data_IF_139711234551
#
_entry.id   IF_139711234551
#
_cell.length_a   1.000
_cell.length_b   1.000
_cell.length_c   1.000
_cell.angle_alpha   90.00
_cell.angle_beta   90.00
_cell.angle_gamma   90.00
#
_symmetry.space_group_name_H-M   'P 1'
#
loop_
_entity.id
_entity.type
_entity.pdbx_description
1 polymer ?
#
# COMPACT_ATOMS: atom_id res chain seq x y z
N UNK A 1 -25.71 6.17 16.77
CA UNK A 1 -24.50 6.00 16.07
C UNK A 1 -23.63 5.99 14.64
N UNK A 2 -22.29 7.23 14.48
CA UNK A 2 -22.51 7.85 13.25
C UNK A 2 -21.91 6.22 12.85
N UNK A 3 -21.57 6.26 11.17
CA UNK A 3 -21.45 4.88 10.56
C UNK A 3 -19.86 5.41 10.81
N UNK A 4 -19.12 4.24 11.17
CA UNK A 4 -17.42 3.74 11.27
C UNK A 4 -17.13 3.92 10.11
N UNK A 5 -15.84 5.13 9.39
CA UNK A 5 -15.53 4.93 8.07
C UNK A 5 -14.57 3.45 7.72
N UNK A 6 -14.78 2.70 6.54
CA UNK A 6 -14.23 1.33 6.71
C UNK A 6 -13.01 1.67 6.10
N UNK A 7 -11.97 0.68 7.24
CA UNK A 7 -10.78 1.08 6.37
C UNK A 7 -10.26 -0.59 5.74
N UNK A 8 -9.43 0.05 4.48
CA UNK A 8 -8.82 -1.27 3.63
C UNK A 8 -7.63 -1.46 3.67
N UNK A 9 -6.87 -2.65 4.13
CA UNK A 9 -5.67 -2.72 3.82
C UNK A 9 -5.40 -2.96 2.31
N UNK A 10 -3.57 -2.50 1.98
CA UNK A 10 -3.59 -3.15 0.54
C UNK A 10 -2.30 -3.11 0.89
N UNK A 11 -1.30 -4.51 0.14
CA UNK A 11 0.17 -5.00 -0.07
C UNK A 11 -0.03 -5.23 -1.30
N UNK A 12 1.26 -5.26 -1.42
CA UNK A 12 1.77 -5.57 -3.20
C UNK A 12 3.11 -6.29 -2.81
N UNK A 13 3.12 -7.82 -3.61
CA UNK A 13 4.49 -8.27 -3.96
C UNK A 13 4.46 -8.24 -5.40
N UNK A 14 6.27 -8.12 -5.26
CA UNK A 14 6.87 -8.07 -6.79
C UNK A 14 7.51 -8.79 -6.79
N UNK A 15 8.05 -9.36 -8.26
CA UNK A 15 8.83 -10.58 -8.88
C UNK A 15 9.93 -10.05 -8.33
N UNK A 16 10.80 -10.73 -7.23
CA UNK A 16 12.20 -10.48 -6.79
C UNK A 16 13.32 -11.03 -7.82
N UNK A 17 12.95 -12.01 -9.15
CA UNK A 17 14.09 -12.75 -9.69
C UNK A 17 15.48 -11.51 -10.00
N UNK A 18 14.96 -10.45 -10.37
CA UNK A 18 15.81 -9.47 -10.85
C UNK A 18 16.26 -8.02 -9.89
N UNK A 19 15.11 -7.47 -9.65
CA UNK A 19 14.97 -6.20 -8.94
C UNK A 19 13.52 -5.90 -8.43
N UNK A 20 12.79 -6.40 -7.03
CA UNK A 20 11.70 -6.53 -6.82
C UNK A 20 11.46 -4.64 -6.43
N UNK A 21 12.32 -3.84 -6.71
CA UNK A 21 11.92 -2.81 -6.25
C UNK A 21 12.00 -1.64 -7.65
N UNK A 22 12.09 -2.22 -8.92
CA UNK A 22 11.85 -1.61 -9.71
C UNK A 22 11.21 -1.89 -10.73
N UNK A 23 10.00 -0.69 -10.43
CA UNK A 23 8.77 -1.25 -11.73
C UNK A 23 8.73 -1.16 -13.26
N UNK A 24 10.12 -0.79 -13.67
CA UNK A 24 10.74 -1.10 -14.79
C UNK A 24 10.81 -2.36 -15.02
N UNK A 25 10.96 -2.82 -14.20
CA UNK A 25 12.11 -4.36 -14.29
C UNK A 25 11.23 -5.18 -14.08
N UNK A 26 10.67 -5.45 -12.47
CA UNK A 26 9.70 -6.61 -12.12
C UNK A 26 8.11 -6.30 -12.04
N UNK A 27 7.52 -6.85 -12.49
CA UNK A 27 6.20 -7.31 -12.28
C UNK A 27 5.66 -7.53 -10.71
N UNK A 28 4.35 -7.09 -10.68
CA UNK A 28 3.63 -6.92 -9.30
C UNK A 28 2.89 -8.76 -9.65
N UNK A 29 3.17 -9.59 -8.91
CA UNK A 29 2.73 -10.89 -8.77
C UNK A 29 1.38 -10.84 -7.88
N UNK A 30 1.36 -10.74 -6.81
CA UNK A 30 0.16 -10.64 -6.04
C UNK A 30 -0.47 -9.51 -5.25
N UNK A 31 -1.39 -9.25 -5.15
CA UNK A 31 -1.98 -7.60 -4.60
C UNK A 31 -3.00 -8.76 -3.19
N UNK A 32 -3.13 -7.84 -2.20
CA UNK A 32 -3.71 -8.83 -1.07
C UNK A 32 -4.84 -7.50 -0.74
N UNK A 33 -5.82 -7.27 -0.71
CA UNK A 33 -7.11 -6.49 -0.07
C UNK A 33 -7.70 -7.01 0.98
N UNK A 34 -6.78 -6.44 2.07
CA UNK A 34 -7.71 -7.25 3.50
C UNK A 34 -9.11 -6.13 3.76
N UNK A 35 -10.07 -6.22 4.20
CA UNK A 35 -11.30 -6.03 4.60
C UNK A 35 -12.26 -5.73 5.97
N UNK A 36 -12.69 -5.82 6.70
CA UNK A 36 -13.37 -6.58 7.90
C UNK A 36 -13.81 -7.71 7.85
N UNK A 37 -12.88 -8.53 8.07
CA UNK A 37 -13.55 -9.93 8.33
C UNK A 37 -12.96 -10.63 7.03
N UNK A 38 -12.65 -9.99 5.59
CA UNK A 38 -12.25 -11.12 4.53
C UNK A 38 -11.07 -10.47 4.25
N UNK A 39 -10.00 -11.75 3.60
CA UNK A 39 -8.95 -10.80 2.74
C UNK A 39 -8.68 -11.42 1.23
N UNK A 40 -8.73 -10.47 0.57
CA UNK A 40 -8.70 -11.13 -0.94
C UNK A 40 -7.39 -11.20 -1.40
N UNK A 41 -7.27 -11.71 -2.31
CA UNK A 41 -5.90 -11.65 -3.04
C UNK A 41 -5.96 -11.87 -4.58
N UNK A 42 -5.54 -11.28 -4.97
CA UNK A 42 -5.13 -11.35 -6.64
C UNK A 42 -4.13 -11.68 -7.23
N UNK A 43 -3.93 -12.41 -8.13
CA UNK A 43 -2.67 -13.52 -8.78
C UNK A 43 -2.98 -13.36 -10.21
N UNK A 44 -2.06 -13.89 -11.11
CA UNK A 44 -2.20 -14.71 -12.72
C UNK A 44 -1.26 -13.44 -13.24
N UNK A 45 -1.95 -13.29 -14.56
CA UNK A 45 -1.65 -12.19 -15.42
C UNK A 45 -1.50 -11.15 -14.66
N UNK A 46 -1.08 -10.15 -14.80
CA UNK A 46 -0.69 -8.81 -14.14
C UNK A 46 -1.95 -7.48 -14.60
N UNK A 47 -1.86 -7.57 -15.87
CA UNK A 47 -3.41 -6.84 -16.44
C UNK A 47 -4.70 -7.22 -15.62
N UNK A 48 -4.83 -8.20 -15.87
CA UNK A 48 -5.89 -9.05 -15.20
C UNK A 48 -6.01 -9.15 -13.88
N UNK A 49 -4.87 -8.92 -12.91
CA UNK A 49 -4.81 -8.36 -11.53
C UNK A 49 -5.15 -7.26 -11.40
N UNK A 50 -4.89 -6.02 -12.45
CA UNK A 50 -5.19 -4.67 -12.12
C UNK A 50 -6.65 -4.42 -12.37
N UNK A 51 -7.22 -4.73 -13.26
CA UNK A 51 -8.20 -4.57 -14.06
C UNK A 51 -9.31 -5.21 -12.55
N UNK A 52 -9.11 -6.38 -12.35
CA UNK A 52 -9.84 -6.76 -11.01
C UNK A 52 -9.94 -6.32 -9.86
N UNK A 53 -8.51 -5.65 -9.65
CA UNK A 53 -8.48 -4.95 -8.19
C UNK A 53 -9.33 -3.53 -8.11
N UNK A 54 -9.09 -3.32 -9.60
CA UNK A 54 -9.11 -1.49 -9.70
C UNK A 54 -11.56 -1.69 -10.01
N UNK A 55 -12.00 -2.80 -10.57
CA UNK A 55 -13.00 -2.53 -10.26
C UNK A 55 -13.71 -3.39 -8.62
N UNK A 56 -13.08 -4.37 -8.09
CA UNK A 56 -13.02 -4.21 -6.58
C UNK A 56 -13.15 -3.19 -5.83
N UNK A 57 -12.39 -2.26 -6.32
CA UNK A 57 -12.24 -1.39 -4.98
C UNK A 57 -13.47 -0.19 -5.43
N UNK A 58 -13.67 -0.08 -6.94
CA UNK A 58 -14.85 0.78 -7.32
C UNK A 58 -16.60 0.35 -6.98
N UNK A 59 -16.54 -0.80 -6.30
CA UNK A 59 -17.32 -1.50 -5.88
C UNK A 59 -18.13 -1.64 -4.38
N UNK A 60 -16.57 -1.19 -3.62
CA UNK A 60 -16.57 -1.40 -2.21
C UNK A 60 -16.95 0.14 -1.68
N UNK A 61 -17.97 0.45 -0.48
CA UNK A 61 -18.57 1.43 -0.16
C UNK A 61 -17.30 2.07 0.54
N UNK A 62 -17.38 3.75 0.11
CA UNK A 62 -16.35 4.48 0.26
C UNK A 62 -15.77 4.30 1.60
N UNK A 63 -14.47 4.90 1.66
CA UNK A 63 -13.87 4.46 2.93
C UNK A 63 -12.31 4.89 2.56
N UNK A 64 -11.10 4.60 3.38
CA UNK A 64 -9.94 4.28 3.12
C UNK A 64 -8.90 3.21 2.91
N UNK A 65 -8.00 3.56 2.15
CA UNK A 65 -6.88 2.64 2.01
C UNK A 65 -5.83 2.77 2.87
N UNK A 66 -5.75 1.90 3.38
CA UNK A 66 -4.59 1.84 4.46
C UNK A 66 -3.06 0.96 3.86
N UNK A 67 -1.82 1.64 3.59
CA UNK A 67 -1.11 0.78 3.18
C UNK A 67 -0.11 0.75 3.92
N UNK A 68 1.26 0.34 4.05
CA UNK A 68 2.37 0.26 5.13
C UNK A 68 3.54 0.53 4.02
N UNK A 69 3.56 2.16 3.78
CA UNK A 69 5.15 2.80 2.89
C UNK A 69 4.36 2.89 1.47
N UNK A 70 2.82 2.35 1.50
CA UNK A 70 2.28 2.89 0.12
C UNK A 70 2.65 4.00 -0.57
N UNK A 71 2.45 5.08 -0.10
CA UNK A 71 2.95 6.43 -0.78
C UNK A 71 3.97 6.53 -1.16
N UNK A 72 4.68 5.77 -0.87
CA UNK A 72 6.71 5.62 -1.72
C UNK A 72 7.17 4.08 -2.39
N UNK A 73 6.41 3.19 -2.47
CA UNK A 73 6.19 1.95 -2.96
C UNK A 73 5.09 1.09 -3.62
N UNK A 74 4.28 0.96 -3.20
CA UNK A 74 3.13 0.18 -3.88
C UNK A 74 2.21 0.92 -4.36
N UNK A 75 1.60 2.05 -4.25
CA UNK A 75 0.92 2.93 -4.88
C UNK A 75 1.57 3.32 -6.62
N UNK A 76 2.39 4.19 -6.28
CA UNK A 76 3.24 4.26 -7.63
C UNK A 76 4.03 3.36 -8.15
N UNK A 77 4.27 1.97 -7.80
CA UNK A 77 4.69 0.83 -8.11
C UNK A 77 3.25 0.36 -9.31
N UNK A 78 2.31 0.26 -8.46
CA UNK A 78 1.24 -0.33 -9.02
C UNK A 78 0.63 0.96 -10.05
N UNK A 79 0.66 2.11 -10.28
CA UNK A 79 0.77 3.35 -11.31
C UNK A 79 1.66 2.96 -12.68
N UNK A 80 2.73 3.16 -12.34
CA UNK A 80 3.86 2.77 -13.60
C UNK A 80 3.53 1.27 -14.02
N UNK A 81 3.11 0.01 -13.19
CA UNK A 81 2.91 -1.41 -14.27
C UNK A 81 1.73 -1.10 -14.82
N UNK A 82 0.65 -0.53 -14.42
CA UNK A 82 -0.76 -0.56 -15.05
C UNK A 82 -0.70 0.36 -16.34
N UNK A 83 0.51 1.56 -16.19
CA UNK A 83 0.34 2.59 -17.21
C UNK A 83 1.31 1.45 -18.52
N UNK A 84 2.12 0.82 -18.17
CA UNK A 84 2.73 0.12 -19.01
C UNK A 84 1.81 -1.34 -19.58
N UNK A 85 0.85 -1.58 -18.91
CA UNK A 85 -0.17 -2.32 -20.15
C UNK A 85 -1.76 -1.29 -20.13
N UNK A 86 -1.25 0.11 -20.35
CA UNK A 86 -3.01 0.57 -20.46
C UNK A 86 -3.88 0.24 -19.62
N UNK A 87 -3.74 0.10 -18.39
CA UNK A 87 -4.96 -0.84 -17.59
C UNK A 87 -5.07 0.37 -16.79
N UNK A 88 -6.43 1.53 -17.17
CA UNK A 88 -6.55 2.45 -16.82
C UNK A 88 -6.69 2.43 -14.76
N UNK A 89 -6.55 2.55 -14.48
CA UNK A 89 -6.88 2.61 -12.83
C UNK A 89 -7.21 3.67 -12.75
N UNK A 90 -8.63 3.55 -11.13
CA UNK A 90 -9.02 5.10 -10.46
C UNK A 90 -8.49 5.50 -9.54
N UNK A 91 -6.70 5.18 -9.75
CA UNK A 91 -6.07 6.05 -8.83
C UNK A 91 -5.32 7.25 -8.94
N UNK A 92 -5.56 8.06 -8.33
CA UNK A 92 -4.93 9.12 -8.10
C UNK A 92 -3.63 9.64 -7.30
N UNK A 93 -2.52 9.87 -7.95
CA UNK A 93 -1.35 10.34 -7.15
C UNK A 93 -0.58 11.83 -7.54
N UNK A 94 -0.30 12.28 -6.31
CA UNK A 94 -0.09 13.54 -6.03
C UNK A 94 1.53 13.92 -5.44
N UNK A 95 2.79 14.00 -6.07
CA UNK A 95 3.67 14.18 -5.18
C UNK A 95 3.48 14.97 -4.01
N UNK A 96 4.31 14.71 -3.17
CA UNK A 96 4.34 15.63 -2.12
C UNK A 96 5.92 15.66 -1.75
N UNK A 97 6.24 16.95 -2.03
CA UNK A 97 7.75 17.44 -1.74
C UNK A 97 7.80 17.49 -0.03
N UNK A 98 6.56 17.74 0.75
CA UNK A 98 7.24 17.82 2.07
C UNK A 98 7.04 16.46 2.60
N UNK A 99 6.84 14.94 2.14
CA UNK A 99 6.83 13.85 2.26
C UNK A 99 8.25 13.28 2.66
N UNK A 100 9.16 13.28 3.72
CA UNK A 100 10.47 12.50 3.35
C UNK A 100 10.41 11.47 3.69
N UNK A 101 11.19 10.82 2.70
CA UNK A 101 11.62 9.01 2.11
C UNK A 101 12.88 8.58 3.38
N UNK A 102 12.42 7.37 3.99
CA UNK A 102 13.80 7.06 4.35
C UNK A 102 14.79 6.49 3.45
N UNK A 103 14.27 6.03 2.55
CA UNK A 103 15.37 5.72 1.19
C UNK A 103 15.04 6.47 -0.05
N UNK A 104 15.88 6.16 -1.20
CA UNK A 104 15.64 6.29 -1.93
C UNK A 104 14.04 6.53 -2.71
N UNK A 105 14.03 7.03 -3.90
CA UNK A 105 12.12 7.23 -4.50
C UNK A 105 12.36 6.14 -5.06
N UNK A 106 11.45 5.22 -5.30
CA UNK A 106 11.34 4.63 -6.68
C UNK A 106 11.58 5.08 -7.74
N UNK A 107 12.28 4.07 -8.74
CA UNK A 107 13.34 4.30 -9.79
C UNK A 107 11.82 5.18 -10.79
N UNK A 108 12.40 6.08 -11.39
CA UNK A 108 11.41 7.38 -11.92
C UNK A 108 10.95 8.02 -11.30
N UNK A 109 10.78 8.30 -10.05
CA UNK A 109 9.87 8.86 -8.71
C UNK A 109 10.64 10.13 -8.56
N UNK A 110 10.07 10.82 -8.23
CA UNK A 110 10.62 12.20 -7.84
C UNK A 110 10.73 11.92 -5.46
N UNK A 111 9.58 11.39 -5.19
CA UNK A 111 9.45 10.85 -3.71
C UNK A 111 7.99 10.33 -3.55
N UNK A 112 7.72 10.83 -2.24
CA UNK A 112 6.56 10.27 -2.06
C UNK A 112 4.98 10.62 -2.61
N UNK A 113 4.24 10.28 -2.77
CA UNK A 113 2.59 10.68 -3.19
C UNK A 113 1.94 10.24 -1.98
N UNK A 114 0.76 11.22 -2.55
CA UNK A 114 -0.16 11.18 -1.23
C UNK A 114 -1.35 10.66 -2.25
N UNK A 115 -2.53 10.08 -2.32
CA UNK A 115 -3.23 9.22 -2.96
C UNK A 115 -4.73 9.41 -2.56
N UNK A 116 -5.82 8.87 -3.84
CA UNK A 116 -6.98 8.59 -4.13
C UNK A 116 -7.22 7.39 -5.17
N UNK A 117 -8.21 6.49 -4.17
CA UNK A 117 -8.32 5.23 -5.39
C UNK A 117 -10.02 5.60 -5.40
N UNK A 118 -10.74 5.79 -6.73
CA UNK A 118 -12.00 5.94 -6.70
C UNK A 118 -12.78 6.77 -5.58
N UNK A 119 -13.49 6.09 -4.67
CA UNK A 119 -13.94 6.77 -3.80
C UNK A 119 -13.61 6.94 -2.22
N UNK A 120 -12.27 6.40 -2.43
CA UNK A 120 -11.54 6.26 -1.15
C UNK A 120 -10.04 7.14 -1.19
N UNK A 121 -9.81 7.70 0.35
CA UNK A 121 -8.46 8.59 0.48
C UNK A 121 -7.48 7.29 1.01
N UNK A 122 -6.53 7.64 1.20
CA UNK A 122 -5.67 7.05 1.42
C UNK A 122 -4.56 7.61 2.80
N UNK A 123 -4.53 6.76 3.27
CA UNK A 123 -3.42 6.52 4.73
C UNK A 123 -2.15 5.59 4.37
N UNK A 124 -0.92 6.51 4.60
CA UNK A 124 0.09 5.51 4.73
C UNK A 124 0.46 5.38 6.28
N UNK A 125 0.23 4.01 7.10
CA UNK A 125 0.21 3.43 8.10
C UNK A 125 1.69 3.46 8.89
N UNK A 126 2.62 3.53 7.48
CA UNK A 126 4.40 3.88 8.25
C UNK A 126 4.70 4.99 8.92
N UNK A 127 3.95 6.05 8.27
CA UNK A 127 4.21 6.91 8.29
C UNK A 127 3.62 7.50 9.98
N UNK A 128 2.13 6.94 9.80
CA UNK A 128 1.69 7.47 11.53
C UNK A 128 2.63 6.86 12.16
N UNK A 129 2.51 5.84 12.22
CA UNK A 129 3.56 5.16 13.20
C UNK A 129 5.12 5.77 13.43
N UNK A 130 5.86 6.38 12.33
CA UNK A 130 7.44 6.58 12.30
C UNK A 130 6.97 8.35 12.95
N UNK A 131 6.28 8.99 12.80
CA UNK A 131 5.94 10.19 13.64
C UNK A 131 5.63 10.13 14.98
N UNK A 132 5.38 8.92 16.27
CA UNK A 132 5.07 8.79 16.99
C UNK A 132 5.93 7.77 17.66
N UNK A 133 5.30 6.37 17.57
CA UNK A 133 6.21 4.89 17.96
C UNK A 133 7.49 5.21 17.70
N UNK A 134 8.12 5.03 16.57
CA UNK A 134 9.52 5.35 16.70
C UNK A 134 10.55 5.66 17.32
N UNK A 135 10.36 7.16 17.33
CA UNK A 135 11.19 7.83 18.20
C UNK A 135 10.58 7.46 19.45
N UNK A 136 9.63 7.35 20.05
CA UNK A 136 9.30 7.27 20.95
C UNK A 136 9.56 6.33 22.39
N UNK A 137 9.76 4.91 21.03
CA UNK A 137 9.85 3.91 21.85
C UNK A 137 11.42 2.88 21.15
N UNK A 138 12.24 3.97 20.05
CA UNK A 138 13.24 3.65 20.02
C UNK A 138 13.37 2.04 18.93
N UNK A 139 11.96 1.50 18.62
CA UNK A 139 12.05 0.65 17.62
C UNK A 139 12.01 0.72 16.03
N UNK A 140 12.74 -0.38 15.50
CA UNK A 140 12.02 -0.39 13.97
C UNK A 140 10.43 -0.02 13.91
N UNK A 141 10.42 1.15 13.09
CA UNK A 141 9.03 0.86 12.28
C UNK A 141 8.84 -0.24 10.96
N UNK A 142 9.33 -1.14 11.26
CA UNK A 142 9.05 -2.17 10.28
C UNK A 142 7.93 -2.49 10.83
N UNK A 143 6.74 -2.98 9.70
CA UNK A 143 5.11 -3.39 9.40
C UNK A 143 5.43 -4.59 10.83
N UNK A 144 6.08 -5.71 10.63
CA UNK A 144 6.49 -6.77 11.31
C UNK A 144 6.90 -6.29 12.71
N UNK A 145 7.91 -5.54 12.95
CA UNK A 145 8.13 -5.04 14.64
C UNK A 145 7.18 -4.23 15.00
N UNK A 146 6.54 -3.34 14.59
CA UNK A 146 5.14 -2.47 15.22
C UNK A 146 3.81 -4.02 15.14
N UNK A 147 3.78 -4.49 14.14
CA UNK A 147 2.82 -5.95 14.90
C UNK A 147 3.03 -6.08 15.62
N UNK A 148 4.43 -7.16 15.92
CA UNK A 148 4.75 -7.50 17.23
C UNK A 148 4.46 -7.18 18.23
N UNK A 149 4.89 -5.36 18.54
CA UNK A 149 4.97 -4.44 19.58
C UNK A 149 3.64 -4.26 20.31
N UNK A 150 2.63 -4.71 19.62
CA UNK A 150 0.94 -4.71 19.79
C UNK A 150 0.26 -6.03 19.23
N UNK A 151 1.20 -6.92 20.23
CA UNK A 151 0.54 -8.22 20.11
C UNK A 151 -0.37 -8.77 18.52
N UNK A 152 -0.19 -8.47 17.92
CA UNK A 152 -0.18 -8.91 16.23
C UNK A 152 0.89 -10.23 15.57
N UNK A 153 0.65 -11.25 15.06
CA UNK A 153 1.75 -12.50 14.55
C UNK A 153 1.24 -11.94 13.31
N UNK A 154 2.72 -11.63 13.06
CA UNK A 154 3.06 -11.42 11.43
C UNK A 154 3.38 -12.37 11.00
N UNK A 155 3.03 -13.08 9.85
CA UNK A 155 3.93 -14.40 9.12
C UNK A 155 4.95 -13.57 8.31
N UNK A 156 6.50 -14.27 8.28
CA UNK A 156 7.49 -13.97 7.76
C UNK A 156 7.93 -14.73 6.81
N UNK A 157 8.84 -13.81 5.66
CA UNK A 157 8.84 -14.68 4.93
C UNK A 157 10.47 -14.33 4.39
N UNK A 158 11.74 -14.78 3.56
CA UNK A 158 12.87 -14.01 3.16
C UNK A 158 12.14 -13.07 1.91
N UNK A 159 12.88 -12.23 2.34
CA UNK A 159 12.01 -10.69 0.64
C UNK A 159 13.25 -11.31 -0.36
N UNK A 160 14.06 -11.13 0.19
CA UNK A 160 15.32 -11.74 -0.85
C UNK A 160 14.63 -13.44 -1.79
N UNK A 161 13.46 -14.04 -1.76
CA UNK A 161 13.54 -14.92 -2.41
C UNK A 161 11.89 -15.34 -2.11
N UNK A 162 10.82 -13.92 -2.19
CA UNK A 162 9.49 -14.08 -2.79
C UNK A 162 9.68 -14.94 -3.94
N UNK A 163 10.36 -14.72 -4.97
CA UNK A 163 10.23 -15.73 -6.09
C UNK A 163 9.98 -17.49 -6.20
N UNK A 164 10.81 -17.49 -4.79
CA UNK A 164 10.74 -19.38 -4.64
C UNK A 164 9.55 -19.59 -3.56
N UNK A 165 8.81 -19.20 -3.02
CA UNK A 165 7.98 -19.21 -2.29
C UNK A 165 6.49 -19.97 -3.34
N UNK A 166 6.22 -20.60 -2.44
CA UNK A 166 4.76 -21.62 -2.65
C UNK A 166 4.04 -20.45 -2.69
N UNK A 167 2.50 -20.16 -3.89
CA UNK A 167 1.51 -19.44 -4.17
C UNK A 167 1.09 -19.42 -2.94
N UNK A 168 0.20 -20.76 -2.40
CA UNK A 168 -0.08 -20.91 -0.88
C UNK A 168 0.40 -19.37 0.13
N UNK A 169 2.13 -19.94 0.18
CA UNK A 169 2.42 -19.09 1.03
C UNK A 169 2.94 -17.39 0.78
N UNK A 170 2.90 -17.34 -0.58
CA UNK A 170 2.94 -15.63 -0.88
C UNK A 170 1.96 -15.48 -1.01
N UNK A 171 0.21 -15.81 -1.09
CA UNK A 171 -1.00 -15.31 -0.90
C UNK A 171 -1.05 -15.25 1.00
N UNK A 172 -0.66 -16.03 1.36
CA UNK A 172 -0.75 -15.82 3.19
C UNK A 172 -0.22 -14.68 3.59
N UNK A 173 0.79 -14.78 3.03
CA UNK A 173 1.98 -13.67 3.39
C UNK A 173 1.04 -12.03 3.12
N UNK A 174 1.58 -12.08 1.88
CA UNK A 174 0.38 -10.86 1.28
C UNK A 174 -0.58 -10.07 1.79
N UNK A 175 -1.65 -11.19 2.26
CA UNK A 175 -3.04 -11.22 3.17
C UNK A 175 -2.80 -10.93 4.47
N UNK A 176 -1.52 -11.31 4.98
CA UNK A 176 -1.27 -11.09 6.58
C UNK A 176 -0.85 -9.50 6.13
N UNK A 177 0.28 -9.38 5.15
CA UNK A 177 0.49 -7.39 5.20
C UNK A 177 -0.65 -6.32 4.99
N UNK A 178 -1.67 -6.94 4.32
CA UNK A 178 -2.48 -6.12 4.14
C UNK A 178 -3.24 -5.92 5.26
N UNK A 179 -3.36 -7.28 6.10
CA UNK A 179 -4.56 -7.18 7.22
C UNK A 179 -3.92 -6.37 8.25
N UNK A 180 -2.28 -6.09 8.22
CA UNK A 180 -2.32 -5.76 9.26
C UNK A 180 -1.80 -4.18 9.31
N UNK A 181 -1.66 -3.66 8.10
CA UNK A 181 -1.65 -2.35 7.96
C UNK A 181 -3.23 -1.82 8.07
N UNK A 182 -4.20 -2.60 7.93
CA UNK A 182 -5.54 -2.11 8.13
C UNK A 182 -5.73 -2.21 9.59
N UNK A 183 -5.35 -3.10 10.14
CA UNK A 183 -5.64 -3.27 11.84
C UNK A 183 -5.18 -2.29 12.59
N UNK A 184 -3.56 -1.88 12.11
CA UNK A 184 -2.81 -1.17 12.87
C UNK A 184 -2.91 0.38 13.11
N UNK A 185 -3.95 0.78 11.66
CA UNK A 185 -4.93 2.27 11.35
C UNK A 185 -6.18 2.12 12.09
N UNK A 186 -6.55 1.01 12.01
CA UNK A 186 -8.33 1.30 12.76
C UNK A 186 -7.58 1.18 14.39
N UNK A 187 -6.50 0.64 15.19
CA UNK A 187 -6.25 0.55 16.18
C UNK A 187 -5.99 2.04 16.58
N UNK A 188 -5.71 2.90 15.80
CA UNK A 188 -5.04 4.47 15.84
C UNK A 188 -5.67 5.56 15.31
N UNK A 189 -7.25 5.14 14.79
CA UNK A 189 -8.32 5.56 14.10
C UNK A 189 -8.61 7.13 14.78
N UNK A 190 -8.58 6.95 16.30
CA UNK A 190 -8.57 8.59 16.11
C UNK A 190 -7.49 9.96 15.67
N UNK A 191 -6.04 9.33 15.81
CA UNK A 191 -4.92 9.58 15.16
C UNK A 191 -5.30 9.71 13.25
N UNK A 192 -5.09 8.29 13.32
CA UNK A 192 -5.12 8.21 11.60
C UNK A 192 -5.84 9.23 10.79
N UNK A 193 -7.29 8.91 10.82
CA UNK A 193 -8.17 10.10 10.57
C UNK A 193 -7.94 11.27 10.44
N UNK A 194 -6.52 12.19 10.74
CA UNK A 194 -5.87 13.38 10.27
C UNK A 194 -4.51 13.10 8.83
N UNK A 195 -4.49 11.30 9.30
CA UNK A 195 -3.61 11.50 7.84
C UNK A 195 -4.07 10.72 7.02
N UNK A 196 -5.08 10.75 6.76
CA UNK A 196 -6.08 10.95 5.09
C UNK A 196 -5.39 11.88 4.29
N UNK A 197 -5.40 11.47 3.12
CA UNK A 197 -4.37 12.12 2.35
C UNK A 197 -5.76 12.74 1.48
N UNK A 198 -4.96 14.10 1.08
CA UNK A 198 -5.96 14.99 0.46
C UNK A 198 -5.47 15.64 -0.58
N UNK A 199 -6.02 14.64 -1.93
CA UNK A 199 -5.41 14.94 -3.12
C UNK A 199 -5.99 16.13 -4.02
N UNK A 200 -7.19 16.52 -3.37
CA UNK A 200 -8.14 17.73 -4.40
C UNK A 200 -7.40 19.29 -3.82
N UNK A 201 -6.42 19.07 -2.71
CA UNK A 201 -5.71 20.06 -2.36
C UNK A 201 -4.59 21.05 -2.40
N UNK A 202 -3.68 19.72 -3.61
CA UNK A 202 -2.46 20.28 -3.69
C UNK A 202 -2.21 20.60 -5.43
N UNK A 203 -1.55 21.67 -6.07
CA UNK A 203 -2.17 22.25 -7.31
C UNK A 203 -1.28 21.00 -8.19
N UNK A 204 -2.17 20.30 -9.11
CA UNK A 204 -1.95 19.37 -10.29
C UNK A 204 -0.55 19.76 -11.13
N UNK A 205 0.60 18.80 -11.37
CA UNK A 205 1.84 18.92 -11.70
C UNK A 205 1.34 18.78 -13.25
N UNK A 206 1.65 19.89 -13.88
CA UNK A 206 1.80 19.77 -15.38
C UNK A 206 2.68 18.68 -15.87
N UNK A 207 1.92 17.88 -16.88
CA UNK A 207 3.27 16.94 -17.35
C UNK A 207 4.31 17.41 -17.74
N UNK A 208 5.12 17.20 -17.39
CA UNK A 208 6.50 17.45 -18.30
C UNK A 208 6.57 16.76 -19.52
N UNK A 209 6.29 17.59 -20.55
CA UNK A 209 6.28 17.67 -22.33
C UNK A 209 7.61 16.04 -22.37
#
# INVERSE_FOLDING_TARGET
>A
MGRRIPVYGLDIETDTRVDGLDPRRSAVVTVALAQPGLDEVFTGFEPDLFDELDERLAELPPGVIATWNGAAFDLPFLSDRARRWGSPLGLDLRFDPTMRLPHEPLPGHRGGYRASWHQHGHIDAYRLYRADVGPALRVSCSLKSIARLVGLVPIEVDRGRIHDLSREALHAYAASDARLARVLTERRWGTAARYVDRVDTLPALDAAS
#
